data_IF_455925837261
#
_entry.id   IF_455925837261
#
_cell.length_a   1.000
_cell.length_b   1.000
_cell.length_c   1.000
_cell.angle_alpha   90.00
_cell.angle_beta   90.00
_cell.angle_gamma   90.00
#
_symmetry.space_group_name_H-M   'P 1'
#
loop_
_entity.id
_entity.type
_entity.pdbx_description
1 polymer ?
#
# COMPACT_ATOMS: atom_id res chain seq x y z
N UNK A 1 0.85 -20.33 4.00
CA UNK A 1 0.79 -20.30 5.60
C UNK A 1 0.45 -18.60 6.12
N UNK A 2 -0.75 -18.79 6.48
CA UNK A 2 -1.35 -17.87 6.67
C UNK A 2 -0.53 -16.65 8.05
N UNK A 3 -0.58 -15.74 7.10
CA UNK A 3 0.36 -14.61 8.32
C UNK A 3 0.09 -13.15 8.57
N UNK A 4 -1.84 -13.21 8.53
CA UNK A 4 -2.46 -12.47 8.63
C UNK A 4 -2.31 -12.03 9.67
N UNK A 5 -2.29 -12.40 10.84
CA UNK A 5 -2.36 -11.85 12.24
C UNK A 5 -1.23 -10.70 12.78
N UNK A 6 -0.08 -11.53 11.86
CA UNK A 6 1.58 -10.99 11.97
C UNK A 6 1.23 -9.45 11.36
N UNK A 7 0.56 -9.35 10.08
CA UNK A 7 0.86 -7.80 9.35
C UNK A 7 0.13 -6.72 10.25
N UNK A 8 0.73 -5.25 10.32
CA UNK A 8 0.07 -4.33 10.72
C UNK A 8 -1.43 -3.91 10.01
N UNK A 9 -1.91 -2.73 10.81
CA UNK A 9 -3.56 -2.84 9.56
C UNK A 9 -3.59 -2.31 8.00
N UNK A 10 -2.06 -2.36 7.51
CA UNK A 10 -1.96 -2.48 5.91
C UNK A 10 -0.62 -2.95 5.83
N UNK A 11 -0.44 -3.08 4.12
CA UNK A 11 1.12 -2.69 3.80
C UNK A 11 0.61 -2.90 2.50
N UNK A 12 2.10 -2.69 1.40
CA UNK A 12 2.35 -2.39 0.18
C UNK A 12 3.38 -3.49 0.11
N UNK A 13 2.79 -3.98 -1.82
CA UNK A 13 4.39 -4.44 -2.79
C UNK A 13 5.33 -3.40 -2.60
N UNK A 14 6.58 -4.14 -2.98
CA UNK A 14 7.55 -2.82 -3.46
C UNK A 14 7.36 -2.98 -4.54
N UNK A 15 7.55 -4.33 -5.80
CA UNK A 15 7.59 -4.41 -7.32
C UNK A 15 6.63 -3.88 -7.68
N UNK A 16 5.54 -3.54 -7.85
CA UNK A 16 4.58 -3.27 -8.15
C UNK A 16 3.42 -2.20 -7.68
N UNK A 17 3.98 -1.49 -6.89
CA UNK A 17 3.20 -0.14 -6.41
C UNK A 17 3.99 0.97 -7.02
N UNK A 18 4.79 0.69 -8.19
CA UNK A 18 6.12 1.40 -8.65
C UNK A 18 5.18 2.68 -9.52
N UNK A 19 4.26 3.11 -9.77
CA UNK A 19 4.08 4.81 -10.06
C UNK A 19 4.35 5.28 -8.71
N UNK A 20 4.52 5.02 -7.68
CA UNK A 20 4.78 5.48 -5.79
C UNK A 20 5.64 5.17 -5.85
N UNK A 21 6.84 4.55 -6.37
CA UNK A 21 8.09 3.86 -5.65
C UNK A 21 9.29 4.04 -6.88
N UNK A 22 9.80 5.39 -6.93
CA UNK A 22 10.86 5.47 -7.74
C UNK A 22 11.97 4.82 -6.40
N UNK A 23 12.36 3.72 -6.83
CA UNK A 23 12.61 2.23 -5.72
C UNK A 23 13.55 3.42 -4.98
N UNK A 24 13.49 3.54 -3.59
CA UNK A 24 14.43 3.29 -2.30
C UNK A 24 14.24 2.00 -1.98
N UNK A 25 15.14 0.56 -2.43
CA UNK A 25 14.26 -0.07 -1.71
C UNK A 25 15.03 -0.22 0.09
N UNK A 26 15.20 0.70 0.19
CA UNK A 26 16.27 1.03 2.01
C UNK A 26 15.02 1.17 2.73
N UNK A 27 13.70 1.41 2.22
CA UNK A 27 12.56 1.77 2.83
C UNK A 27 11.68 -0.15 3.25
N UNK A 28 12.36 -1.14 2.24
CA UNK A 28 11.37 -2.05 2.77
C UNK A 28 12.69 -2.86 4.10
N UNK A 29 13.79 -2.53 3.93
CA UNK A 29 14.83 -2.78 5.31
C UNK A 29 14.02 -2.16 6.34
N UNK A 30 13.86 -0.83 6.16
CA UNK A 30 13.51 0.09 7.16
C UNK A 30 12.60 -0.16 7.83
N UNK A 31 11.53 -0.54 6.98
CA UNK A 31 9.95 -0.46 7.46
C UNK A 31 9.47 -1.79 7.01
N UNK A 32 9.95 -3.01 7.31
CA UNK A 32 9.44 -4.40 6.97
C UNK A 32 8.36 -4.65 6.94
N UNK A 33 7.21 -4.13 8.22
CA UNK A 33 6.19 -4.20 8.84
C UNK A 33 5.11 -3.83 8.06
N UNK A 34 5.77 -2.57 6.75
CA UNK A 34 4.93 -1.88 5.81
C UNK A 34 5.27 -2.59 4.13
N UNK A 35 6.32 -3.01 4.01
CA UNK A 35 6.31 -3.14 2.67
C UNK A 35 6.37 -4.80 2.52
N UNK A 36 6.18 -5.67 1.96
CA UNK A 36 6.20 -7.59 1.51
C UNK A 36 6.30 -7.57 0.32
N UNK A 37 6.99 -8.51 0.02
CA UNK A 37 6.88 -8.89 -1.97
C UNK A 37 5.76 -9.86 -1.90
N UNK A 38 5.25 -10.89 -0.50
CA UNK A 38 4.37 -12.21 -0.66
C UNK A 38 2.89 -11.42 0.38
N UNK A 39 1.75 -11.33 0.11
CA UNK A 39 1.01 -11.46 0.77
C UNK A 39 0.93 -12.47 1.79
N UNK A 40 0.31 -11.83 3.06
CA UNK A 40 -0.18 -12.85 4.07
C UNK A 40 -0.68 -13.67 4.13
N UNK A 41 -1.54 -14.14 3.13
CA UNK A 41 -2.64 -15.56 2.76
C UNK A 41 -2.00 -15.93 1.43
N UNK A 42 -2.24 -17.13 0.84
CA UNK A 42 -1.65 -17.75 -0.30
C UNK A 42 -3.35 -18.02 -0.78
N UNK A 43 -4.86 -18.07 -0.22
CA UNK A 43 -5.71 -18.41 -0.61
C UNK A 43 -6.55 -16.52 0.02
N UNK A 44 -7.47 -16.61 -1.14
CA UNK A 44 -8.50 -15.71 -0.99
C UNK A 44 -9.93 -16.10 -1.71
N UNK A 45 -11.27 -15.78 -0.56
CA UNK A 45 -12.38 -16.13 -1.21
C UNK A 45 -12.85 -14.62 -1.20
N UNK A 46 -13.25 -14.12 -2.13
CA UNK A 46 -13.03 -14.85 -3.62
C UNK A 46 -11.56 -15.29 -4.14
N UNK A 47 -10.83 -16.04 -5.40
CA UNK A 47 -9.36 -15.68 -5.54
C UNK A 47 -9.02 -14.36 -5.83
N UNK A 48 -7.92 -14.17 -6.12
CA UNK A 48 -7.45 -12.94 -6.25
C UNK A 48 -8.02 -12.60 -7.65
N UNK A 49 -8.61 -11.26 -7.51
CA UNK A 49 -9.01 -10.34 -9.36
C UNK A 49 -8.58 -9.16 -8.95
N UNK A 50 -8.20 -8.27 -10.24
CA UNK A 50 -8.09 -7.15 -10.11
C UNK A 50 -9.58 -6.32 -10.32
N UNK A 51 -10.98 -7.09 -10.72
CA UNK A 51 -12.23 -5.94 -10.53
C UNK A 51 -12.83 -5.99 -9.17
N UNK A 52 -12.32 -6.69 -8.08
CA UNK A 52 -12.94 -6.29 -6.67
C UNK A 52 -11.96 -6.21 -5.84
N UNK A 53 -12.12 -5.63 -4.94
CA UNK A 53 -11.26 -4.94 -3.32
C UNK A 53 -11.21 -5.83 -2.18
N UNK A 54 -12.57 -6.90 -2.31
CA UNK A 54 -13.26 -7.30 -0.45
C UNK A 54 -12.53 -8.72 -1.11
N UNK A 55 -11.61 -8.96 0.20
CA UNK A 55 -11.19 -10.62 -0.04
C UNK A 55 -11.44 -11.08 1.45
N UNK A 56 -11.53 -12.07 1.23
CA UNK A 56 -11.07 -13.14 3.12
C UNK A 56 -10.39 -13.99 3.25
N UNK A 57 -9.38 -14.13 3.80
CA UNK A 57 -8.21 -14.94 4.25
C UNK A 57 -9.23 -16.22 4.32
N UNK A 58 -8.89 -17.19 3.42
CA UNK A 58 -9.43 -18.93 3.43
C UNK A 58 -8.88 -19.22 5.24
N UNK A 59 -8.20 -19.11 5.41
CA UNK A 59 -7.32 -19.86 6.84
C UNK A 59 -7.89 -19.05 7.59
N UNK A 60 -7.32 -18.13 8.11
CA UNK A 60 -7.72 -16.97 9.17
C UNK A 60 -9.44 -16.45 9.31
N UNK A 61 -9.92 -16.52 8.19
CA UNK A 61 -10.90 -15.57 8.19
C UNK A 61 -10.83 -13.99 7.72
N UNK A 62 -9.97 -13.75 8.29
CA UNK A 62 -9.21 -12.24 8.18
C UNK A 62 -10.21 -11.33 6.54
N UNK A 63 -10.68 -10.20 7.33
CA UNK A 63 -11.37 -9.49 5.80
C UNK A 63 -10.05 -8.64 5.46
N UNK A 64 -9.74 -8.08 4.25
CA UNK A 64 -9.04 -7.38 2.87
C UNK A 64 -9.70 -6.73 2.40
N UNK A 65 -9.58 -5.47 2.21
CA UNK A 65 -9.17 -4.41 1.32
C UNK A 65 -7.46 -4.94 0.35
N UNK A 66 -8.29 -5.46 -0.87
CA UNK A 66 -6.99 -5.84 -2.22
C UNK A 66 -6.67 -4.76 -3.13
N UNK A 67 -6.17 -4.41 -3.56
CA UNK A 67 -5.62 -3.73 -4.66
C UNK A 67 -5.31 -4.40 -5.00
N UNK A 68 -5.55 -5.21 -6.54
CA UNK A 68 -4.57 -6.50 -7.30
C UNK A 68 -3.97 -5.90 -8.13
N UNK A 69 -2.68 -6.24 -8.73
CA UNK A 69 -1.93 -5.82 -10.15
C UNK A 69 -2.76 -6.15 -10.85
N UNK A 70 -2.79 -5.51 -12.20
CA UNK A 70 -3.58 -5.93 -13.77
C UNK A 70 -3.18 -7.24 -14.47
N UNK A 71 -2.44 -7.79 -14.18
CA UNK A 71 -1.53 -8.87 -14.74
C UNK A 71 -2.58 -10.10 -14.65
N UNK A 72 -1.87 -11.35 -15.40
CA UNK A 72 -2.29 -12.68 -15.87
C UNK A 72 -2.64 -13.35 -14.40
N UNK A 73 -1.55 -13.27 -13.74
CA UNK A 73 -1.88 -13.77 -12.04
C UNK A 73 -1.51 -12.32 -11.03
N UNK A 74 -3.16 -12.68 -11.05
CA UNK A 74 -3.25 -11.31 -9.72
C UNK A 74 -2.74 -11.54 -8.60
N UNK A 75 -2.30 -10.22 -8.08
CA UNK A 75 -1.43 -10.41 -6.56
C UNK A 75 -1.66 -9.24 -6.06
N UNK A 76 -1.98 -9.07 -4.41
CA UNK A 76 -2.11 -7.81 -3.88
C UNK A 76 -0.93 -6.57 -3.72
N UNK A 77 -1.57 -5.43 -4.38
CA UNK A 77 0.00 -4.44 -4.43
C UNK A 77 -0.32 -3.49 -3.26
N UNK A 78 -1.41 -3.50 -2.89
CA UNK A 78 -2.04 -2.58 -1.65
C UNK A 78 -2.93 -3.58 -0.75
N UNK A 79 -2.44 -3.94 0.74
CA UNK A 79 -3.56 -4.58 1.50
C UNK A 79 -3.88 -3.67 2.90
N UNK A 80 -5.14 -3.88 3.05
CA UNK A 80 -5.77 -2.83 4.38
C UNK A 80 -6.51 -4.22 4.96
N UNK A 81 -6.54 -4.10 6.33
CA UNK A 81 -7.41 -4.77 7.35
C UNK A 81 -8.62 -4.38 7.53
N UNK A 82 -9.61 -5.41 7.37
CA UNK A 82 -11.19 -4.61 7.37
C UNK A 82 -11.56 -6.07 8.37
N UNK A 83 -12.56 -5.49 9.19
CA UNK A 83 -13.03 -5.42 10.66
C UNK A 83 -13.93 -6.39 9.74
N UNK A 84 -14.70 -6.44 9.02
CA UNK A 84 -15.81 -7.56 8.27
C UNK A 84 -15.93 -6.93 6.67
N UNK A 85 -16.84 -7.54 6.49
CA UNK A 85 -17.28 -7.66 5.01
C UNK A 85 -17.97 -6.68 4.29
N UNK A 86 -18.89 -5.86 4.97
CA UNK A 86 -19.22 -4.84 4.71
C UNK A 86 -18.70 -3.71 5.33
N UNK A 87 -17.49 -3.65 5.32
CA UNK A 87 -16.18 -2.47 6.33
C UNK A 87 -16.51 -1.83 4.36
N UNK A 88 -16.48 -0.97 3.41
CA UNK A 88 -15.99 0.03 2.60
C UNK A 88 -15.55 1.15 2.96
N UNK A 89 -14.03 0.67 2.95
CA UNK A 89 -12.81 2.26 2.77
C UNK A 89 -13.42 3.12 1.93
N UNK A 90 -13.56 4.78 2.07
CA UNK A 90 -13.54 5.70 1.44
C UNK A 90 -12.76 6.14 0.95
N UNK A 91 -12.45 7.14 -0.55
CA UNK A 91 -11.54 6.63 -1.02
C UNK A 91 -10.52 7.67 -0.32
N UNK A 92 -10.88 8.91 0.39
CA UNK A 92 -9.85 9.12 1.78
C UNK A 92 -9.12 8.13 2.26
N UNK A 93 -9.90 7.44 2.73
CA UNK A 93 -9.00 6.12 3.77
C UNK A 93 -8.10 5.53 3.11
N UNK A 94 -8.16 5.09 1.94
CA UNK A 94 -7.09 4.48 1.15
C UNK A 94 -6.32 5.41 0.70
N UNK A 95 -6.44 6.63 0.08
CA UNK A 95 -5.82 7.23 0.57
C UNK A 95 -4.79 8.29 1.35
N UNK A 96 -5.45 8.09 2.19
CA UNK A 96 -4.12 8.65 3.32
C UNK A 96 -3.14 7.29 3.67
N UNK A 97 -3.84 6.07 3.14
CA UNK A 97 -3.15 4.72 3.68
C UNK A 97 -1.58 4.96 2.57
N UNK A 98 -1.96 5.39 1.02
CA UNK A 98 -1.41 5.75 0.59
C UNK A 98 -0.22 6.29 0.55
N UNK A 99 -0.22 7.72 0.91
CA UNK A 99 0.04 8.56 1.26
C UNK A 99 0.97 8.39 2.53
N UNK A 100 0.63 7.60 3.14
CA UNK A 100 1.33 6.94 4.66
C UNK A 100 2.59 6.11 3.90
N UNK A 101 2.03 5.32 3.44
CA UNK A 101 3.20 4.32 2.18
C UNK A 101 4.27 5.07 1.92
N UNK A 102 3.66 6.10 1.24
CA UNK A 102 4.60 7.19 0.21
C UNK A 102 5.47 7.91 1.10
N UNK A 103 5.09 8.29 2.03
CA UNK A 103 6.36 9.10 2.81
C UNK A 103 6.89 8.22 3.71
N UNK A 104 6.66 6.62 4.05
CA UNK A 104 7.53 5.74 4.67
C UNK A 104 8.28 5.02 3.33
N UNK A 105 8.24 5.04 2.45
CA UNK A 105 8.93 5.00 1.19
C UNK A 105 10.39 5.76 0.90
N UNK A 106 9.94 7.38 0.85
CA UNK A 106 10.77 8.28 0.69
C UNK A 106 11.52 8.61 1.87
N UNK A 107 11.37 7.68 3.33
CA UNK A 107 12.13 8.15 4.32
C UNK A 107 11.94 9.41 5.08
N UNK A 108 10.46 9.75 5.09
CA UNK A 108 10.00 11.04 5.17
C UNK A 108 9.94 12.67 4.23
N UNK A 109 9.82 13.31 5.05
CA UNK A 109 9.80 14.83 3.79
C UNK A 109 11.29 15.34 3.97
N UNK A 110 11.42 15.84 3.12
CA UNK A 110 12.28 16.82 2.75
C UNK A 110 12.22 18.37 3.24
N UNK A 111 13.31 19.24 4.02
CA UNK A 111 12.81 20.34 4.63
C UNK A 111 12.47 21.41 2.83
N UNK A 112 12.95 21.09 1.80
CA UNK A 112 12.64 21.73 0.80
C UNK A 112 10.81 21.47 0.60
N UNK A 113 10.61 22.35 -0.69
CA UNK A 113 9.37 22.23 -1.11
C UNK A 113 9.11 21.81 -2.20
N UNK A 114 7.84 20.84 -2.66
CA UNK A 114 7.22 20.76 -3.60
C UNK A 114 7.88 21.11 -4.85
N UNK A 115 8.57 20.96 -5.84
CA UNK A 115 8.76 21.46 -7.09
C UNK A 115 7.59 22.07 -8.38
N UNK A 116 6.14 21.52 -8.03
CA UNK A 116 5.21 22.02 -8.45
C UNK A 116 4.66 23.31 -7.63
N UNK A 117 5.40 24.64 -9.07
CA UNK A 117 4.76 26.47 -9.01
C UNK A 117 3.02 26.58 -7.88
N UNK A 118 3.46 26.86 -6.95
CA UNK A 118 2.50 27.72 -6.15
C UNK A 118 2.24 26.44 -5.16
N UNK A 119 3.22 25.26 -4.90
CA UNK A 119 2.60 23.99 -3.44
C UNK A 119 3.51 25.01 -2.38
N UNK A 120 3.14 24.99 -1.24
CA UNK A 120 3.29 25.08 -0.10
C UNK A 120 4.21 23.95 0.57
N UNK A 121 3.53 23.12 0.29
CA UNK A 121 3.72 21.66 1.00
C UNK A 121 5.16 21.15 0.60
N UNK A 122 5.75 20.49 1.56
CA UNK A 122 7.22 19.89 1.95
C UNK A 122 7.32 18.99 0.81
N UNK A 123 8.32 18.29 -0.12
CA UNK A 123 8.94 17.83 -0.95
C UNK A 123 9.10 16.57 0.22
N UNK A 124 8.79 15.31 -0.72
CA UNK A 124 9.34 13.82 -0.13
C UNK A 124 11.12 13.91 -0.30
N UNK A 125 11.41 13.01 0.66
CA UNK A 125 12.94 13.10 1.09
C UNK A 125 13.85 12.79 -0.26
N UNK A 126 13.48 11.51 -1.22
CA UNK A 126 14.50 11.17 -2.20
C UNK A 126 13.28 11.36 -3.02
N UNK A 127 12.46 12.86 -3.93
CA UNK A 127 11.86 12.86 -5.01
C UNK A 127 11.75 14.53 -4.31
N UNK A 128 11.75 15.63 -5.70
CA UNK A 128 11.59 17.21 -5.47
C UNK A 128 9.90 17.24 -5.20
N UNK A 129 8.99 16.09 -4.66
CA UNK A 129 7.35 16.30 -4.99
C UNK A 129 6.64 16.09 -3.68
N UNK A 130 5.77 16.85 -3.00
CA UNK A 130 5.04 16.60 -1.65
C UNK A 130 3.96 15.23 -2.48
N UNK A 131 3.56 14.31 -1.00
CA UNK A 131 2.38 13.31 -1.12
C UNK A 131 1.70 13.93 -1.56
N UNK A 132 1.18 14.78 -1.79
CA UNK A 132 -0.08 15.27 -2.73
C UNK A 132 0.30 15.37 -4.15
N UNK A 133 0.88 15.40 -4.45
CA UNK A 133 1.27 15.57 -6.19
C UNK A 133 2.02 13.98 -6.70
N UNK A 134 2.00 13.37 -5.93
CA UNK A 134 2.89 12.34 -5.89
C UNK A 134 2.24 11.15 -6.51
N UNK A 135 0.92 11.34 -5.39
CA UNK A 135 -0.44 9.98 -5.28
C UNK A 135 -1.33 10.78 -6.11
#
# INVERSE_FOLDING_TARGET
MCECLMVKSFFACPDDFTNLFSFNFKAVYNFPEYFREEPPTNETIPDFNYSTTSYQCSECLQWWYFECSPTEQPYPILGIKLNTKNHLLSESEVKAVKQFLAVLSHEGFSAEKCIHHGCSNLALKSIKMCVNHFI
#
